data_IF_923009468649
#
_entry.id   IF_923009468649
#
_cell.length_a   1.000
_cell.length_b   1.000
_cell.length_c   1.000
_cell.angle_alpha   90.00
_cell.angle_beta   90.00
_cell.angle_gamma   90.00
#
_symmetry.space_group_name_H-M   'P 1'
#
loop_
_entity.id
_entity.type
_entity.pdbx_description
1 polymer ?
2 polymer ?
3 polymer ?
4 water ?
#
loop_
_entity_poly.entity_id
_entity_poly.type
_entity_poly.pdbx_seq_one_letter_code
_entity_poly.pdbx_strand_id
2 'polyribonucleotide' 'AACAGAGUGCGACACCUGAUUCCAU' ?
3 'polydeoxyribonucleotide' '(DT)(DG)(DG)(DA)(DA)(DT)(DC)(DA)(DG)(DG)(DT)(DG)(DT)(DC)(DG)(DC)(DA)(DC)(DT)(DC)(DT)(DG)' ?
#
# COMPACT_ATOMS: atom_id res chain seq x y z
N UNK A 38 -23.70 -20.36 10.73
CA UNK A 38 -23.43 -19.83 12.07
C UNK A 38 -23.51 -18.31 12.09
N UNK A 39 -23.08 -17.69 10.98
CA UNK A 39 -23.10 -16.23 10.85
C UNK A 39 -23.67 -15.79 9.50
N UNK A 40 -24.84 -16.31 9.15
CA UNK A 40 -25.41 -16.24 7.79
C UNK A 40 -25.49 -14.81 7.25
N UNK A 41 -25.77 -13.85 8.13
CA UNK A 41 -25.98 -12.48 7.70
C UNK A 41 -24.73 -11.85 7.06
N UNK A 42 -23.58 -12.02 7.72
CA UNK A 42 -22.36 -11.29 7.35
C UNK A 42 -21.54 -11.90 6.22
N UNK A 43 -21.91 -13.08 5.75
CA UNK A 43 -21.15 -13.74 4.69
C UNK A 43 -21.79 -13.57 3.33
N UNK A 44 -21.20 -12.73 2.50
CA UNK A 44 -21.71 -12.48 1.16
C UNK A 44 -22.24 -13.75 0.52
N UNK A 45 -21.44 -14.81 0.57
CA UNK A 45 -21.81 -16.10 -0.02
C UNK A 45 -23.20 -16.56 0.44
N UNK A 46 -23.58 -16.18 1.65
CA UNK A 46 -24.90 -16.49 2.20
C UNK A 46 -25.82 -15.27 2.27
N UNK A 47 -25.51 -14.33 3.16
CA UNK A 47 -26.35 -13.18 3.40
C UNK A 47 -26.59 -12.26 2.22
N UNK A 48 -26.32 -12.73 1.00
CA UNK A 48 -26.63 -11.99 -0.22
C UNK A 48 -25.97 -10.62 -0.34
N UNK A 49 -26.20 -9.97 -1.48
CA UNK A 49 -25.62 -8.65 -1.76
C UNK A 49 -25.81 -7.69 -0.60
N UNK A 50 -24.84 -6.80 -0.41
CA UNK A 50 -24.85 -5.91 0.74
C UNK A 50 -25.49 -4.55 0.49
N UNK A 51 -25.87 -3.90 1.58
CA UNK A 51 -26.37 -2.53 1.54
C UNK A 51 -26.03 -1.81 2.85
N UNK A 52 -25.12 -0.85 2.76
CA UNK A 52 -24.75 -0.05 3.92
C UNK A 52 -25.97 0.71 4.41
N UNK A 53 -26.56 0.21 5.49
CA UNK A 53 -27.83 0.72 5.99
C UNK A 53 -27.76 2.12 6.63
N UNK A 54 -26.74 2.37 7.43
CA UNK A 54 -26.54 3.70 7.99
C UNK A 54 -26.17 4.70 6.89
N UNK A 55 -25.92 4.22 5.69
CA UNK A 55 -25.44 5.09 4.61
C UNK A 55 -26.53 5.51 3.63
N UNK A 56 -26.87 6.80 3.63
CA UNK A 56 -27.94 7.30 2.78
C UNK A 56 -27.41 7.54 1.37
N UNK A 57 -28.23 7.19 0.36
CA UNK A 57 -27.94 7.35 -1.07
C UNK A 57 -27.10 8.58 -1.36
N UNK A 58 -26.13 8.38 -2.22
CA UNK A 58 -25.17 9.41 -2.55
C UNK A 58 -25.66 10.35 -3.65
N UNK A 59 -25.36 11.62 -3.48
CA UNK A 59 -25.64 12.61 -4.51
C UNK A 59 -24.31 13.19 -4.98
N UNK A 60 -23.97 12.89 -6.23
CA UNK A 60 -22.68 13.25 -6.81
C UNK A 60 -22.68 14.69 -7.34
N UNK A 61 -22.01 15.60 -6.62
CA UNK A 61 -21.89 17.02 -6.98
C UNK A 61 -21.11 17.23 -8.28
N UNK A 62 -21.73 17.91 -9.23
CA UNK A 62 -21.13 18.09 -10.55
C UNK A 62 -20.33 19.37 -10.64
N UNK A 63 -19.46 19.43 -11.64
CA UNK A 63 -18.70 20.65 -11.92
C UNK A 63 -19.69 21.74 -12.29
N UNK A 64 -19.42 22.96 -11.83
CA UNK A 64 -20.31 24.09 -12.06
C UNK A 64 -20.54 24.40 -13.55
N UNK A 65 -19.84 23.69 -14.42
CA UNK A 65 -19.83 24.04 -15.84
C UNK A 65 -19.97 22.84 -16.77
N UNK A 66 -20.26 21.68 -16.20
CA UNK A 66 -20.30 20.44 -16.96
C UNK A 66 -21.52 20.28 -17.87
N UNK A 67 -21.50 19.23 -18.70
CA UNK A 67 -22.60 18.92 -19.59
C UNK A 67 -22.57 17.43 -19.91
N UNK A 68 -23.72 16.77 -19.87
CA UNK A 68 -23.85 15.35 -20.21
C UNK A 68 -23.03 14.96 -21.44
N UNK A 69 -22.54 13.72 -21.44
CA UNK A 69 -21.68 13.25 -22.51
C UNK A 69 -22.05 11.83 -22.86
N UNK A 70 -22.47 11.63 -24.10
CA UNK A 70 -22.66 10.28 -24.59
C UNK A 70 -21.37 9.88 -25.26
N UNK A 71 -20.96 8.64 -25.05
CA UNK A 71 -19.70 8.13 -25.59
C UNK A 71 -19.89 6.74 -26.16
N UNK A 72 -19.44 6.55 -27.39
CA UNK A 72 -19.67 5.33 -28.14
C UNK A 72 -19.16 4.07 -27.44
N UNK A 73 -20.09 3.18 -27.09
CA UNK A 73 -19.72 1.89 -26.50
C UNK A 73 -18.61 1.22 -27.31
N UNK A 74 -17.40 1.22 -26.76
CA UNK A 74 -16.25 0.56 -27.38
C UNK A 74 -16.61 -0.87 -27.75
N UNK A 75 -16.08 -1.36 -28.86
CA UNK A 75 -16.24 -2.78 -29.18
C UNK A 75 -15.42 -3.63 -28.21
N UNK A 76 -15.91 -4.80 -27.85
CA UNK A 76 -15.16 -5.68 -26.94
C UNK A 76 -14.70 -6.99 -27.56
N UNK A 77 -15.58 -7.99 -27.59
CA UNK A 77 -15.28 -9.31 -28.13
C UNK A 77 -16.31 -10.30 -27.63
N UNK A 78 -16.30 -11.50 -28.19
CA UNK A 78 -17.24 -12.54 -27.79
C UNK A 78 -16.99 -13.00 -26.36
N UNK A 79 -15.72 -12.92 -25.93
CA UNK A 79 -15.33 -13.37 -24.60
C UNK A 79 -15.57 -12.28 -23.55
N UNK A 80 -15.38 -11.02 -23.95
CA UNK A 80 -15.68 -9.90 -23.07
C UNK A 80 -17.20 -9.73 -22.91
N UNK A 81 -17.91 -9.68 -24.03
CA UNK A 81 -19.37 -9.61 -24.00
C UNK A 81 -19.94 -10.79 -23.21
N UNK A 82 -19.31 -11.96 -23.33
CA UNK A 82 -19.77 -13.13 -22.61
C UNK A 82 -19.21 -13.19 -21.19
N UNK A 83 -18.13 -12.46 -20.95
CA UNK A 83 -17.48 -12.44 -19.66
C UNK A 83 -18.35 -11.79 -18.59
N UNK A 84 -18.71 -10.53 -18.83
CA UNK A 84 -19.56 -9.78 -17.91
C UNK A 84 -21.04 -9.93 -18.25
N UNK A 85 -21.33 -10.70 -19.29
CA UNK A 85 -22.71 -10.97 -19.68
C UNK A 85 -23.54 -11.51 -18.52
N UNK A 86 -23.07 -12.58 -17.86
CA UNK A 86 -23.89 -13.15 -16.79
C UNK A 86 -23.94 -12.21 -15.59
N UNK A 87 -23.02 -11.25 -15.53
CA UNK A 87 -22.97 -10.30 -14.42
C UNK A 87 -24.01 -9.20 -14.62
N UNK A 88 -24.00 -8.59 -15.79
CA UNK A 88 -24.98 -7.57 -16.12
C UNK A 88 -26.39 -8.13 -15.99
N UNK A 89 -26.51 -9.46 -16.00
CA UNK A 89 -27.81 -10.12 -15.89
C UNK A 89 -28.11 -10.48 -14.44
N UNK A 90 -27.07 -10.82 -13.69
CA UNK A 90 -27.19 -11.11 -12.28
C UNK A 90 -27.54 -9.84 -11.49
N UNK A 91 -26.99 -8.71 -11.92
CA UNK A 91 -27.17 -7.43 -11.25
C UNK A 91 -28.55 -6.85 -11.53
N UNK A 92 -28.99 -7.07 -12.75
CA UNK A 92 -30.26 -6.56 -13.24
C UNK A 92 -31.41 -6.99 -12.34
N UNK A 93 -31.70 -8.29 -12.36
CA UNK A 93 -32.77 -8.84 -11.55
C UNK A 93 -32.49 -8.65 -10.06
N UNK A 94 -31.30 -8.18 -9.75
CA UNK A 94 -30.91 -7.95 -8.36
C UNK A 94 -31.12 -6.48 -7.97
N UNK A 95 -31.51 -5.67 -8.95
CA UNK A 95 -31.87 -4.29 -8.70
C UNK A 95 -30.72 -3.31 -8.84
N UNK A 96 -29.50 -3.80 -8.61
CA UNK A 96 -28.33 -2.94 -8.66
C UNK A 96 -28.24 -2.24 -10.00
N UNK A 97 -28.81 -2.89 -11.02
CA UNK A 97 -28.80 -2.36 -12.38
C UNK A 97 -30.23 -2.21 -12.92
N UNK A 98 -30.51 -1.06 -13.52
CA UNK A 98 -31.86 -0.72 -13.98
C UNK A 98 -31.92 -0.07 -15.36
N UNK A 99 -32.98 -0.40 -16.13
CA UNK A 99 -33.25 0.21 -17.43
C UNK A 99 -33.28 1.72 -17.33
N UNK A 100 -32.52 2.40 -18.19
CA UNK A 100 -32.39 3.84 -18.12
C UNK A 100 -32.30 4.49 -19.49
N UNK A 101 -32.62 5.77 -19.55
CA UNK A 101 -32.47 6.57 -20.76
C UNK A 101 -31.80 7.90 -20.42
N UNK A 102 -30.50 7.99 -20.71
CA UNK A 102 -29.71 9.11 -20.24
C UNK A 102 -28.95 9.83 -21.35
N UNK A 103 -28.83 11.16 -21.21
CA UNK A 103 -27.96 12.00 -22.03
C UNK A 103 -26.56 11.41 -22.05
N UNK A 104 -26.01 11.23 -20.85
CA UNK A 104 -24.69 10.63 -20.69
C UNK A 104 -24.70 9.19 -21.17
N UNK A 105 -23.62 8.83 -21.86
CA UNK A 105 -23.28 7.42 -22.00
C UNK A 105 -21.78 7.33 -21.90
N UNK A 106 -21.30 6.34 -21.14
CA UNK A 106 -19.90 5.97 -21.14
C UNK A 106 -19.84 4.46 -21.34
N UNK A 107 -18.74 3.98 -21.97
CA UNK A 107 -18.64 2.58 -22.37
C UNK A 107 -18.14 1.71 -21.23
N UNK A 108 -18.75 0.56 -21.01
CA UNK A 108 -18.26 -0.30 -19.93
C UNK A 108 -16.97 -1.05 -20.30
N UNK A 109 -16.05 -1.09 -19.35
CA UNK A 109 -14.71 -1.64 -19.56
C UNK A 109 -14.49 -2.86 -18.66
N UNK A 110 -15.03 -4.03 -19.03
CA UNK A 110 -14.85 -5.22 -18.19
C UNK A 110 -13.39 -5.70 -18.09
N UNK A 111 -13.07 -6.45 -17.03
CA UNK A 111 -11.71 -6.93 -16.79
C UNK A 111 -11.72 -8.43 -16.36
N UNK A 112 -10.60 -8.92 -15.82
CA UNK A 112 -10.55 -10.32 -15.36
C UNK A 112 -9.32 -10.63 -14.48
N UNK A 113 -9.25 -11.87 -13.99
CA UNK A 113 -8.11 -12.33 -13.19
C UNK A 113 -7.94 -13.85 -13.27
N UNK A 118 -13.85 -15.14 -14.20
CA UNK A 118 -14.91 -14.30 -14.76
C UNK A 118 -14.41 -12.90 -15.11
N UNK A 119 -15.33 -11.94 -15.14
CA UNK A 119 -15.00 -10.57 -15.49
C UNK A 119 -15.62 -9.57 -14.50
N UNK A 120 -14.97 -8.40 -14.41
CA UNK A 120 -15.49 -7.30 -13.60
C UNK A 120 -16.29 -6.32 -14.46
N UNK A 121 -17.44 -5.89 -13.94
CA UNK A 121 -18.26 -4.89 -14.64
C UNK A 121 -17.70 -3.45 -14.53
N UNK A 122 -16.38 -3.27 -14.61
CA UNK A 122 -15.80 -1.93 -14.56
C UNK A 122 -16.39 -1.09 -15.67
N UNK A 123 -16.20 0.23 -15.62
CA UNK A 123 -16.75 1.09 -16.65
C UNK A 123 -15.83 2.26 -16.96
N UNK A 124 -15.39 2.35 -18.20
CA UNK A 124 -14.51 3.45 -18.62
C UNK A 124 -15.27 4.76 -18.62
N UNK A 125 -14.94 5.64 -17.68
CA UNK A 125 -15.66 6.90 -17.60
C UNK A 125 -14.81 8.05 -17.10
N UNK A 126 -13.75 8.35 -17.84
CA UNK A 126 -12.89 9.50 -17.53
C UNK A 126 -13.61 10.81 -17.83
N UNK A 127 -14.48 10.75 -18.84
CA UNK A 127 -15.23 11.93 -19.28
C UNK A 127 -16.21 12.40 -18.22
N UNK A 128 -16.89 11.44 -17.58
CA UNK A 128 -17.79 11.76 -16.47
C UNK A 128 -17.00 12.32 -15.29
N UNK A 129 -16.11 11.52 -14.74
CA UNK A 129 -15.43 11.92 -13.51
C UNK A 129 -14.47 13.10 -13.70
N UNK A 130 -14.43 13.64 -14.91
CA UNK A 130 -13.72 14.89 -15.12
C UNK A 130 -14.72 16.04 -15.07
N UNK A 131 -15.99 15.71 -15.32
CA UNK A 131 -17.10 16.66 -15.17
C UNK A 131 -17.58 16.69 -13.71
N UNK A 132 -17.01 15.84 -12.87
CA UNK A 132 -17.37 15.77 -11.46
C UNK A 132 -16.33 16.45 -10.57
N UNK A 133 -16.80 17.23 -9.60
CA UNK A 133 -15.92 17.98 -8.71
C UNK A 133 -15.04 17.05 -7.88
N UNK A 134 -14.00 17.61 -7.26
CA UNK A 134 -13.07 16.82 -6.47
C UNK A 134 -13.37 16.96 -4.97
N UNK A 135 -12.98 15.95 -4.19
CA UNK A 135 -13.24 15.94 -2.75
C UNK A 135 -11.98 15.62 -1.97
N UNK A 136 -11.80 16.27 -0.83
CA UNK A 136 -10.64 16.01 0.02
C UNK A 136 -10.63 14.55 0.46
N UNK A 137 -9.63 13.78 -0.02
CA UNK A 137 -9.57 12.32 0.18
C UNK A 137 -9.28 11.89 1.61
N UNK A 138 -9.53 10.61 1.89
CA UNK A 138 -9.32 10.02 3.21
C UNK A 138 -8.85 8.56 3.16
N UNK A 139 -8.64 8.02 1.96
CA UNK A 139 -8.05 6.69 1.80
C UNK A 139 -6.72 6.61 2.53
N UNK A 140 -6.46 5.47 3.19
CA UNK A 140 -5.25 5.25 4.02
C UNK A 140 -3.92 5.21 3.23
N UNK A 141 -2.83 5.53 3.91
CA UNK A 141 -1.51 5.42 3.30
C UNK A 141 -0.95 4.01 3.46
N UNK A 142 -0.96 3.21 2.36
CA UNK A 142 -0.61 1.78 2.40
C UNK A 142 0.80 1.56 2.94
N UNK A 143 1.59 2.63 2.95
CA UNK A 143 2.99 2.60 3.35
C UNK A 143 3.13 2.45 4.87
N UNK A 144 2.33 3.20 5.63
CA UNK A 144 2.52 3.22 7.08
C UNK A 144 1.35 2.71 7.91
N UNK A 145 0.42 2.02 7.29
CA UNK A 145 -0.76 1.54 8.00
C UNK A 145 -0.37 0.58 9.11
N UNK A 146 0.58 -0.31 8.82
CA UNK A 146 0.99 -1.35 9.76
C UNK A 146 1.78 -0.77 10.92
N UNK A 147 2.31 0.44 10.73
CA UNK A 147 2.97 1.19 11.80
C UNK A 147 2.08 1.19 13.04
N UNK A 148 0.79 0.93 12.86
CA UNK A 148 -0.17 0.95 13.94
C UNK A 148 -0.60 -0.41 14.45
N UNK A 149 0.25 -1.41 14.25
CA UNK A 149 -0.02 -2.74 14.79
C UNK A 149 0.94 -3.03 15.94
N UNK A 150 0.42 -3.05 17.18
CA UNK A 150 1.18 -3.23 18.41
C UNK A 150 1.49 -4.72 18.71
N UNK A 151 2.74 -5.03 19.09
CA UNK A 151 3.25 -6.39 19.29
C UNK A 151 2.49 -7.13 20.38
N UNK A 152 1.81 -6.36 21.23
CA UNK A 152 0.89 -6.93 22.20
C UNK A 152 -0.11 -7.80 21.47
N UNK A 153 -0.43 -7.39 20.25
CA UNK A 153 -1.47 -8.03 19.45
C UNK A 153 -0.89 -8.84 18.30
N UNK A 154 -0.95 -10.15 18.46
CA UNK A 154 -0.30 -11.06 17.52
C UNK A 154 -1.22 -12.19 17.09
N UNK A 155 -2.48 -12.13 17.52
CA UNK A 155 -3.53 -12.98 16.97
C UNK A 155 -4.36 -12.21 15.95
N UNK A 156 -4.35 -12.69 14.70
CA UNK A 156 -4.86 -11.91 13.58
C UNK A 156 -6.05 -12.56 12.90
N UNK A 157 -6.97 -11.72 12.42
CA UNK A 157 -8.01 -12.14 11.48
C UNK A 157 -8.07 -11.14 10.33
N UNK A 158 -8.26 -11.62 9.11
CA UNK A 158 -8.44 -10.71 7.99
C UNK A 158 -9.74 -11.00 7.24
N UNK A 159 -10.54 -9.96 7.06
CA UNK A 159 -11.79 -10.06 6.32
C UNK A 159 -11.82 -9.13 5.11
N UNK A 160 -11.89 -9.73 3.92
CA UNK A 160 -12.02 -8.96 2.70
C UNK A 160 -13.50 -8.76 2.40
N UNK A 161 -13.87 -7.52 2.07
CA UNK A 161 -15.27 -7.19 1.84
C UNK A 161 -15.75 -7.40 0.39
N UNK A 162 -16.80 -8.22 0.24
CA UNK A 162 -17.35 -8.57 -1.05
C UNK A 162 -18.20 -7.42 -1.61
N UNK A 163 -17.93 -7.05 -2.86
CA UNK A 163 -18.68 -5.98 -3.53
C UNK A 163 -18.91 -4.80 -2.59
N UNK A 164 -17.82 -4.21 -2.13
CA UNK A 164 -17.93 -3.14 -1.13
C UNK A 164 -18.66 -1.91 -1.68
N UNK A 165 -18.22 -1.44 -2.84
CA UNK A 165 -18.79 -0.23 -3.42
C UNK A 165 -20.30 -0.31 -3.63
N UNK A 166 -20.80 -1.48 -3.98
CA UNK A 166 -22.24 -1.68 -4.20
C UNK A 166 -23.07 -1.58 -2.94
N UNK A 167 -22.42 -1.63 -1.77
CA UNK A 167 -23.14 -1.49 -0.52
C UNK A 167 -23.64 -0.05 -0.34
N UNK A 168 -23.01 0.88 -1.05
CA UNK A 168 -23.46 2.26 -1.08
C UNK A 168 -24.48 2.50 -2.18
N UNK A 169 -25.55 3.21 -1.82
CA UNK A 169 -26.63 3.49 -2.75
C UNK A 169 -26.37 4.78 -3.48
N UNK A 170 -26.79 4.82 -4.74
CA UNK A 170 -26.78 6.02 -5.53
C UNK A 170 -28.16 6.64 -5.45
N UNK A 171 -28.21 7.96 -5.32
CA UNK A 171 -29.47 8.67 -5.25
C UNK A 171 -29.99 8.89 -6.66
N UNK A 172 -31.30 8.72 -6.87
CA UNK A 172 -31.88 8.69 -8.23
C UNK A 172 -31.53 9.94 -9.02
N UNK A 173 -31.32 11.06 -8.32
CA UNK A 173 -30.89 12.26 -9.01
C UNK A 173 -29.63 11.99 -9.82
N UNK A 174 -28.63 11.39 -9.18
CA UNK A 174 -27.32 11.20 -9.80
C UNK A 174 -27.19 9.93 -10.65
N UNK A 175 -28.07 8.96 -10.42
CA UNK A 175 -28.07 7.70 -11.15
C UNK A 175 -27.77 7.74 -12.67
N UNK A 176 -28.30 8.74 -13.39
CA UNK A 176 -28.06 8.80 -14.85
C UNK A 176 -26.59 8.95 -15.27
N UNK A 177 -25.80 9.73 -14.54
CA UNK A 177 -24.40 9.96 -14.91
C UNK A 177 -23.70 8.67 -15.33
N UNK A 178 -24.16 7.55 -14.77
CA UNK A 178 -23.50 6.26 -14.93
C UNK A 178 -24.29 5.35 -15.86
N UNK A 179 -24.47 5.77 -17.10
CA UNK A 179 -25.23 4.97 -18.06
C UNK A 179 -24.35 4.43 -19.17
N UNK A 180 -24.77 3.30 -19.74
CA UNK A 180 -24.00 2.63 -20.78
C UNK A 180 -24.93 1.80 -21.66
N UNK A 181 -24.65 1.76 -22.96
CA UNK A 181 -25.53 1.04 -23.90
C UNK A 181 -25.69 -0.44 -23.57
N UNK A 182 -26.68 -1.08 -24.18
CA UNK A 182 -26.80 -2.53 -24.03
C UNK A 182 -27.67 -3.24 -25.09
N UNK A 183 -27.65 -4.58 -25.05
CA UNK A 183 -28.37 -5.43 -25.99
C UNK A 183 -28.37 -6.88 -25.52
N UNK A 184 -29.55 -7.50 -25.44
CA UNK A 184 -29.69 -8.92 -25.13
C UNK A 184 -31.16 -9.33 -24.97
N UNK A 192 -29.55 0.90 -23.26
CA UNK A 192 -28.90 1.72 -22.25
C UNK A 192 -29.39 1.40 -20.82
N UNK A 193 -28.45 1.12 -19.91
CA UNK A 193 -28.75 0.87 -18.50
C UNK A 193 -28.01 1.82 -17.55
N UNK A 194 -28.24 1.63 -16.24
CA UNK A 194 -27.54 2.42 -15.21
C UNK A 194 -27.54 1.82 -13.80
N UNK A 195 -26.72 2.43 -12.95
CA UNK A 195 -26.41 1.92 -11.62
C UNK A 195 -27.27 2.55 -10.53
N UNK A 196 -27.88 1.72 -9.70
CA UNK A 196 -28.57 2.25 -8.52
C UNK A 196 -27.60 2.33 -7.34
N UNK A 197 -26.50 1.57 -7.43
CA UNK A 197 -25.46 1.60 -6.40
C UNK A 197 -24.20 2.28 -6.93
N UNK A 198 -23.13 2.25 -6.14
CA UNK A 198 -21.87 2.90 -6.50
C UNK A 198 -20.96 2.01 -7.38
N UNK A 199 -20.63 2.49 -8.59
CA UNK A 199 -19.98 1.65 -9.61
C UNK A 199 -18.45 1.79 -9.61
N UNK A 200 -17.78 0.76 -10.11
CA UNK A 200 -16.33 0.81 -10.28
C UNK A 200 -15.96 1.60 -11.53
N UNK A 201 -14.94 2.44 -11.41
CA UNK A 201 -14.51 3.27 -12.52
C UNK A 201 -14.67 4.70 -12.09
N UNK A 202 -15.62 4.89 -11.18
CA UNK A 202 -15.94 6.21 -10.65
C UNK A 202 -14.82 6.69 -9.71
N UNK A 203 -14.38 7.92 -9.92
CA UNK A 203 -13.16 8.41 -9.28
C UNK A 203 -13.30 8.61 -7.78
N UNK A 204 -14.50 8.83 -7.30
CA UNK A 204 -14.69 9.05 -5.88
C UNK A 204 -15.00 7.77 -5.13
N UNK A 205 -15.46 6.75 -5.84
CA UNK A 205 -15.82 5.47 -5.20
C UNK A 205 -14.87 5.05 -4.07
N UNK A 206 -13.55 4.96 -4.36
CA UNK A 206 -12.58 4.64 -3.32
C UNK A 206 -12.74 5.45 -2.03
N UNK A 207 -12.59 6.77 -2.08
CA UNK A 207 -12.68 7.59 -0.86
C UNK A 207 -14.05 7.57 -0.18
N UNK A 208 -15.09 7.86 -0.95
CA UNK A 208 -16.46 7.79 -0.48
C UNK A 208 -16.70 6.56 0.35
N UNK A 209 -16.18 5.43 -0.11
CA UNK A 209 -16.40 4.18 0.62
C UNK A 209 -15.56 4.04 1.89
N UNK A 210 -14.31 4.49 1.83
CA UNK A 210 -13.48 4.46 3.01
C UNK A 210 -14.20 5.17 4.16
N UNK A 211 -14.55 6.43 3.94
CA UNK A 211 -15.26 7.25 4.91
C UNK A 211 -16.51 6.57 5.44
N UNK A 212 -17.36 6.12 4.54
CA UNK A 212 -18.58 5.42 4.95
C UNK A 212 -18.27 4.33 5.97
N UNK A 213 -17.35 3.43 5.62
CA UNK A 213 -17.06 2.27 6.44
C UNK A 213 -16.29 2.68 7.68
N UNK A 214 -15.37 3.62 7.53
CA UNK A 214 -14.62 4.10 8.66
C UNK A 214 -15.55 4.68 9.73
N UNK A 215 -16.46 5.52 9.27
CA UNK A 215 -17.49 6.09 10.14
C UNK A 215 -18.33 4.99 10.75
N UNK A 216 -18.82 4.07 9.93
CA UNK A 216 -19.66 3.01 10.45
C UNK A 216 -18.96 2.15 11.48
N UNK A 217 -17.63 2.18 11.50
CA UNK A 217 -16.86 1.33 12.40
C UNK A 217 -16.31 2.07 13.61
N UNK A 218 -16.33 3.39 13.56
CA UNK A 218 -15.86 4.24 14.66
C UNK A 218 -16.52 3.84 15.98
N UNK A 219 -17.67 3.18 15.89
CA UNK A 219 -18.38 2.70 17.06
C UNK A 219 -17.62 1.59 17.74
N UNK A 220 -17.60 0.43 17.07
CA UNK A 220 -16.73 -0.69 17.39
C UNK A 220 -15.39 -0.29 18.04
N UNK A 221 -14.60 0.51 17.32
CA UNK A 221 -13.25 0.86 17.76
C UNK A 221 -13.17 1.38 19.20
N UNK A 222 -14.13 2.19 19.62
CA UNK A 222 -14.15 2.68 20.99
C UNK A 222 -14.69 1.64 21.97
N UNK A 223 -15.59 0.78 21.46
CA UNK A 223 -16.29 -0.19 22.29
C UNK A 223 -15.49 -1.49 22.57
N UNK A 224 -14.72 -1.95 21.59
CA UNK A 224 -13.71 -2.98 21.83
C UNK A 224 -12.33 -2.37 21.69
N UNK A 225 -11.85 -1.69 22.73
CA UNK A 225 -10.56 -0.99 22.62
C UNK A 225 -9.41 -1.96 22.89
N UNK A 226 -9.77 -3.15 23.37
CA UNK A 226 -8.80 -4.22 23.58
C UNK A 226 -8.34 -4.83 22.25
N UNK A 227 -9.09 -4.55 21.18
CA UNK A 227 -8.79 -5.05 19.84
C UNK A 227 -8.16 -3.97 18.97
N UNK A 228 -7.41 -4.39 17.95
CA UNK A 228 -6.98 -3.48 16.89
C UNK A 228 -7.74 -3.75 15.62
N UNK A 229 -8.09 -2.67 14.90
CA UNK A 229 -8.75 -2.83 13.62
C UNK A 229 -8.12 -1.90 12.60
N UNK A 230 -7.26 -2.47 11.75
CA UNK A 230 -6.71 -1.73 10.62
C UNK A 230 -7.68 -1.89 9.45
N UNK A 231 -7.78 -0.88 8.61
CA UNK A 231 -8.72 -0.91 7.48
C UNK A 231 -8.13 -0.28 6.21
N UNK A 232 -7.80 -1.11 5.22
CA UNK A 232 -7.36 -0.57 3.93
C UNK A 232 -8.54 -0.57 2.98
N UNK A 233 -9.31 0.53 3.01
CA UNK A 233 -10.49 0.70 2.18
C UNK A 233 -11.46 -0.46 2.31
N UNK A 234 -11.16 -1.49 1.54
CA UNK A 234 -12.05 -2.59 1.25
C UNK A 234 -11.88 -3.72 2.28
N UNK A 235 -10.65 -3.93 2.75
CA UNK A 235 -10.38 -5.08 3.62
C UNK A 235 -9.71 -4.75 4.97
N UNK A 236 -10.00 -5.61 5.95
CA UNK A 236 -9.79 -5.29 7.36
C UNK A 236 -8.93 -6.30 8.08
N UNK A 237 -8.02 -5.77 8.90
CA UNK A 237 -7.26 -6.58 9.84
C UNK A 237 -7.74 -6.39 11.27
N UNK A 238 -8.01 -7.50 11.94
CA UNK A 238 -8.34 -7.50 13.36
C UNK A 238 -7.23 -8.17 14.18
N UNK A 239 -6.73 -7.49 15.21
CA UNK A 239 -5.65 -8.04 16.03
C UNK A 239 -6.01 -8.21 17.52
N UNK A 240 -5.93 -9.43 18.01
CA UNK A 240 -6.16 -9.70 19.42
C UNK A 240 -4.83 -9.92 20.13
N UNK A 241 -4.89 -10.52 21.31
CA UNK A 241 -3.68 -10.88 22.06
C UNK A 241 -3.78 -12.35 22.41
N UNK A 242 -4.91 -12.97 22.07
CA UNK A 242 -5.23 -14.30 22.54
C UNK A 242 -6.03 -15.05 21.49
N UNK A 243 -5.84 -16.36 21.42
CA UNK A 243 -6.58 -17.16 20.47
C UNK A 243 -8.09 -16.92 20.58
N UNK A 244 -8.59 -16.77 21.80
CA UNK A 244 -10.01 -16.51 22.01
C UNK A 244 -10.31 -15.01 22.03
N UNK A 245 -9.42 -14.22 22.63
CA UNK A 245 -9.58 -12.78 22.59
C UNK A 245 -9.63 -12.33 21.12
N UNK A 246 -9.26 -13.23 20.22
CA UNK A 246 -9.36 -12.96 18.80
C UNK A 246 -10.70 -13.45 18.32
N UNK A 247 -11.11 -14.62 18.79
CA UNK A 247 -12.39 -15.23 18.40
C UNK A 247 -13.58 -14.52 19.01
N UNK A 248 -13.34 -13.60 19.94
CA UNK A 248 -14.43 -12.76 20.41
C UNK A 248 -14.65 -11.69 19.36
N UNK A 249 -13.64 -10.83 19.18
CA UNK A 249 -13.71 -9.75 18.21
C UNK A 249 -14.19 -10.25 16.86
N UNK A 250 -13.65 -11.38 16.42
CA UNK A 250 -14.02 -11.93 15.13
C UNK A 250 -15.47 -12.39 15.12
N UNK A 251 -16.05 -12.59 16.30
CA UNK A 251 -17.50 -12.83 16.40
C UNK A 251 -18.23 -11.49 16.38
N UNK A 252 -17.85 -10.58 17.27
CA UNK A 252 -18.44 -9.25 17.35
C UNK A 252 -18.35 -8.53 15.99
N UNK A 253 -17.12 -8.21 15.57
CA UNK A 253 -16.92 -7.58 14.29
C UNK A 253 -17.71 -8.26 13.20
N UNK A 254 -17.57 -9.58 13.10
CA UNK A 254 -18.23 -10.31 12.02
C UNK A 254 -19.74 -10.10 12.10
N UNK A 255 -20.23 -9.83 13.30
CA UNK A 255 -21.64 -9.54 13.51
C UNK A 255 -21.96 -8.13 13.04
N UNK A 256 -21.43 -7.15 13.77
CA UNK A 256 -21.52 -5.73 13.38
C UNK A 256 -21.53 -5.49 11.86
N UNK A 257 -20.66 -6.18 11.13
CA UNK A 257 -20.59 -6.01 9.69
C UNK A 257 -21.86 -6.51 8.97
N UNK A 258 -22.43 -7.61 9.46
CA UNK A 258 -23.69 -8.11 8.95
C UNK A 258 -24.81 -7.11 9.18
N UNK A 259 -24.85 -6.54 10.39
CA UNK A 259 -25.83 -5.52 10.74
C UNK A 259 -25.68 -4.29 9.87
N UNK A 260 -24.54 -3.63 9.99
CA UNK A 260 -24.27 -2.44 9.20
C UNK A 260 -24.63 -2.63 7.71
N UNK A 261 -24.69 -3.87 7.26
CA UNK A 261 -25.15 -4.14 5.90
C UNK A 261 -24.03 -4.50 4.95
N UNK A 262 -22.83 -4.69 5.49
CA UNK A 262 -21.70 -5.09 4.69
C UNK A 262 -21.57 -6.62 4.68
N UNK A 263 -20.93 -7.16 3.66
CA UNK A 263 -20.70 -8.60 3.57
C UNK A 263 -19.23 -8.91 3.31
N UNK A 264 -18.73 -10.00 3.87
CA UNK A 264 -17.34 -10.39 3.67
C UNK A 264 -17.22 -11.75 3.00
N UNK A 265 -16.19 -11.87 2.16
CA UNK A 265 -15.94 -13.10 1.43
C UNK A 265 -15.55 -14.20 2.41
N UNK A 266 -16.29 -15.30 2.38
CA UNK A 266 -15.97 -16.46 3.21
C UNK A 266 -14.85 -17.26 2.54
N UNK A 267 -14.73 -17.13 1.23
CA UNK A 267 -13.61 -17.70 0.50
C UNK A 267 -12.31 -17.11 1.05
N UNK A 268 -12.16 -15.80 0.90
CA UNK A 268 -10.90 -15.12 1.25
C UNK A 268 -10.70 -14.79 2.74
N UNK A 269 -11.61 -15.27 3.60
CA UNK A 269 -11.51 -14.99 5.03
C UNK A 269 -10.28 -15.66 5.61
N UNK A 270 -9.69 -15.04 6.63
CA UNK A 270 -8.53 -15.58 7.35
C UNK A 270 -8.78 -15.44 8.83
N UNK A 271 -9.37 -16.46 9.44
CA UNK A 271 -9.84 -16.32 10.80
C UNK A 271 -8.88 -16.84 11.86
N UNK A 272 -8.68 -16.02 12.89
CA UNK A 272 -7.83 -16.35 14.03
C UNK A 272 -6.61 -17.19 13.71
N UNK A 273 -5.71 -16.62 12.90
CA UNK A 273 -4.48 -17.30 12.54
C UNK A 273 -3.32 -16.67 13.29
N UNK A 274 -2.21 -17.41 13.36
CA UNK A 274 -1.01 -16.90 13.99
C UNK A 274 -0.18 -16.18 12.92
N UNK A 275 -0.43 -16.52 11.66
CA UNK A 275 0.10 -15.73 10.54
C UNK A 275 -0.99 -15.50 9.50
N UNK A 276 -0.91 -14.35 8.82
CA UNK A 276 -1.89 -13.98 7.80
C UNK A 276 -1.24 -13.19 6.67
N UNK A 277 -1.82 -13.29 5.47
CA UNK A 277 -1.40 -12.45 4.37
C UNK A 277 -2.25 -11.17 4.37
N UNK A 278 -1.58 -10.02 4.29
CA UNK A 278 -2.28 -8.74 4.33
C UNK A 278 -1.45 -7.67 3.63
N UNK A 279 -2.06 -7.02 2.65
CA UNK A 279 -1.41 -5.92 1.93
C UNK A 279 -0.20 -6.35 1.10
N UNK A 280 -0.18 -7.63 0.73
CA UNK A 280 0.91 -8.17 -0.06
C UNK A 280 1.94 -8.88 0.78
N UNK A 281 1.69 -8.94 2.09
CA UNK A 281 2.68 -9.45 3.02
C UNK A 281 2.22 -10.64 3.82
N UNK A 282 3.21 -11.34 4.37
CA UNK A 282 2.96 -12.31 5.40
C UNK A 282 3.23 -11.63 6.74
N UNK A 283 2.21 -11.57 7.59
CA UNK A 283 2.37 -11.07 8.94
C UNK A 283 2.35 -12.24 9.89
N UNK A 284 3.35 -12.30 10.75
CA UNK A 284 3.41 -13.32 11.79
C UNK A 284 4.26 -12.75 12.90
N UNK A 285 3.71 -12.71 14.11
CA UNK A 285 4.46 -12.28 15.29
C UNK A 285 5.05 -10.88 15.18
N UNK A 286 4.25 -9.92 14.76
CA UNK A 286 4.70 -8.54 14.65
C UNK A 286 5.86 -8.32 13.69
N UNK A 287 6.04 -9.26 12.77
CA UNK A 287 7.03 -9.11 11.72
C UNK A 287 6.40 -9.25 10.35
N UNK A 288 7.07 -8.68 9.36
CA UNK A 288 6.54 -8.57 8.00
C UNK A 288 7.44 -9.31 7.01
N UNK A 289 6.97 -10.43 6.48
CA UNK A 289 7.76 -11.23 5.53
C UNK A 289 7.30 -11.02 4.10
N UNK A 290 8.24 -10.99 3.15
CA UNK A 290 7.91 -11.09 1.72
C UNK A 290 7.30 -12.46 1.38
N UNK A 291 6.26 -12.44 0.56
CA UNK A 291 5.58 -13.66 0.14
C UNK A 291 6.36 -14.43 -0.91
N UNK A 292 6.31 -15.75 -0.85
CA UNK A 292 7.02 -16.55 -1.85
C UNK A 292 6.44 -16.27 -3.25
N UNK A 293 5.13 -16.04 -3.29
CA UNK A 293 4.49 -15.57 -4.52
C UNK A 293 5.27 -14.39 -5.07
N UNK A 294 5.36 -13.33 -4.28
CA UNK A 294 6.06 -12.12 -4.69
C UNK A 294 7.43 -12.46 -5.25
N UNK A 295 8.17 -13.31 -4.54
CA UNK A 295 9.49 -13.67 -5.00
C UNK A 295 9.45 -14.38 -6.36
N UNK A 296 8.61 -15.41 -6.47
CA UNK A 296 8.55 -16.20 -7.69
C UNK A 296 8.40 -15.32 -8.92
N UNK A 297 7.71 -14.19 -8.78
CA UNK A 297 7.45 -13.30 -9.91
C UNK A 297 8.72 -12.60 -10.42
N UNK A 298 9.84 -12.87 -9.77
CA UNK A 298 11.09 -12.22 -10.12
C UNK A 298 12.10 -13.30 -10.47
N UNK A 299 12.28 -14.22 -9.52
CA UNK A 299 13.11 -15.39 -9.70
C UNK A 299 12.70 -16.10 -10.98
N UNK A 300 11.39 -16.19 -11.18
CA UNK A 300 10.82 -16.94 -12.28
C UNK A 300 11.15 -16.43 -13.67
N UNK A 301 11.20 -15.11 -13.82
CA UNK A 301 11.45 -14.50 -15.13
C UNK A 301 12.87 -14.71 -15.65
N UNK A 302 13.00 -14.72 -16.98
CA UNK A 302 14.28 -14.82 -17.68
C UNK A 302 15.02 -13.49 -17.68
N UNK A 303 16.35 -13.54 -17.69
CA UNK A 303 17.19 -12.35 -17.64
C UNK A 303 16.79 -11.32 -18.69
N UNK A 304 16.49 -10.10 -18.25
CA UNK A 304 15.97 -9.05 -19.14
C UNK A 304 16.89 -8.77 -20.33
N UNK A 305 16.29 -8.58 -21.50
CA UNK A 305 17.06 -8.35 -22.73
C UNK A 305 16.63 -7.06 -23.43
N UNK A 306 15.67 -6.38 -22.83
CA UNK A 306 15.27 -5.07 -23.33
C UNK A 306 15.22 -4.08 -22.17
N UNK A 307 15.15 -2.78 -22.48
CA UNK A 307 14.89 -1.82 -21.39
C UNK A 307 13.53 -2.11 -20.76
N UNK A 308 12.48 -2.19 -21.57
CA UNK A 308 11.17 -2.57 -21.06
C UNK A 308 11.24 -3.73 -20.07
N UNK A 309 11.96 -4.78 -20.43
CA UNK A 309 12.08 -5.95 -19.57
C UNK A 309 12.86 -5.63 -18.31
N UNK A 310 13.81 -4.71 -18.43
CA UNK A 310 14.61 -4.29 -17.28
C UNK A 310 13.76 -3.47 -16.33
N UNK A 311 13.01 -2.54 -16.89
CA UNK A 311 12.11 -1.71 -16.14
C UNK A 311 11.05 -2.50 -15.37
N UNK A 312 10.56 -3.58 -15.96
CA UNK A 312 9.61 -4.43 -15.26
C UNK A 312 10.32 -5.06 -14.07
N UNK A 313 11.60 -5.36 -14.25
CA UNK A 313 12.38 -6.05 -13.22
C UNK A 313 12.65 -5.11 -12.06
N UNK A 314 13.34 -4.02 -12.34
CA UNK A 314 13.58 -3.00 -11.32
C UNK A 314 12.25 -2.57 -10.70
N UNK A 315 11.23 -2.46 -11.54
CA UNK A 315 9.89 -2.16 -11.08
C UNK A 315 9.44 -3.04 -9.93
N UNK A 316 9.40 -4.35 -10.14
CA UNK A 316 8.84 -5.26 -9.14
C UNK A 316 9.80 -5.56 -8.00
N UNK A 317 11.09 -5.59 -8.30
CA UNK A 317 12.10 -5.84 -7.28
C UNK A 317 12.18 -4.64 -6.35
N UNK A 318 12.00 -3.45 -6.92
CA UNK A 318 12.04 -2.23 -6.16
C UNK A 318 10.96 -2.16 -5.11
N UNK A 319 9.89 -2.92 -5.30
CA UNK A 319 8.84 -3.02 -4.30
C UNK A 319 9.30 -3.91 -3.12
N UNK A 320 10.53 -4.40 -3.19
CA UNK A 320 11.08 -5.22 -2.13
C UNK A 320 12.28 -4.55 -1.47
N UNK A 321 12.60 -3.34 -1.90
CA UNK A 321 13.79 -2.63 -1.47
C UNK A 321 13.90 -2.47 0.06
N UNK A 322 12.77 -2.56 0.75
CA UNK A 322 12.80 -2.43 2.20
C UNK A 322 13.49 -3.63 2.83
N UNK A 323 13.56 -4.73 2.08
CA UNK A 323 14.20 -5.96 2.55
C UNK A 323 15.57 -6.17 1.93
N UNK A 324 15.98 -5.26 1.03
CA UNK A 324 17.28 -5.40 0.40
C UNK A 324 18.24 -4.32 0.87
N UNK A 325 19.17 -4.70 1.76
CA UNK A 325 20.25 -3.84 2.27
C UNK A 325 21.11 -3.24 1.16
N UNK A 326 21.31 -1.93 1.23
CA UNK A 326 22.05 -1.24 0.21
C UNK A 326 21.52 -1.51 -1.20
N UNK A 327 20.21 -1.68 -1.31
CA UNK A 327 19.56 -1.87 -2.61
C UNK A 327 19.99 -0.85 -3.67
N UNK A 328 19.61 0.40 -3.49
CA UNK A 328 19.93 1.44 -4.47
C UNK A 328 21.33 1.30 -5.08
N UNK A 329 22.33 1.04 -4.23
CA UNK A 329 23.71 0.91 -4.70
C UNK A 329 23.88 -0.37 -5.50
N UNK A 330 23.26 -1.43 -5.00
CA UNK A 330 23.29 -2.74 -5.63
C UNK A 330 22.90 -2.65 -7.11
N UNK A 331 21.84 -1.87 -7.37
CA UNK A 331 21.24 -1.78 -8.70
C UNK A 331 21.82 -0.65 -9.57
N UNK A 332 22.85 0.02 -9.06
CA UNK A 332 23.45 1.13 -9.78
C UNK A 332 23.76 0.80 -11.25
N UNK A 333 24.44 -0.33 -11.49
CA UNK A 333 24.84 -0.70 -12.86
C UNK A 333 23.66 -0.89 -13.81
N UNK A 334 22.50 -1.21 -13.26
CA UNK A 334 21.34 -1.53 -14.07
C UNK A 334 20.63 -0.30 -14.61
N UNK A 335 20.58 0.76 -13.81
CA UNK A 335 19.72 1.89 -14.15
C UNK A 335 19.96 2.57 -15.51
N UNK A 336 21.24 2.82 -15.88
CA UNK A 336 21.49 3.52 -17.15
C UNK A 336 21.02 2.74 -18.38
N UNK A 337 20.79 1.43 -18.23
CA UNK A 337 20.24 0.63 -19.33
C UNK A 337 18.74 0.84 -19.48
N UNK A 338 18.25 1.99 -19.05
CA UNK A 338 16.87 2.39 -19.35
C UNK A 338 16.87 3.74 -20.08
N UNK A 339 15.81 4.00 -20.84
CA UNK A 339 15.72 5.19 -21.70
C UNK A 339 16.35 4.96 -23.09
N UNK A 342 19.10 4.85 -25.38
CA UNK A 342 20.21 4.34 -24.57
C UNK A 342 20.51 2.88 -24.91
N UNK A 343 21.72 2.62 -25.41
CA UNK A 343 22.14 1.27 -25.77
C UNK A 343 21.90 0.30 -24.63
N UNK A 344 22.07 -0.99 -24.92
CA UNK A 344 21.78 -2.03 -23.94
C UNK A 344 22.92 -3.04 -23.86
N UNK A 345 24.09 -2.60 -23.38
CA UNK A 345 25.20 -3.54 -23.19
C UNK A 345 25.19 -4.20 -21.81
N UNK A 346 25.05 -5.52 -21.80
CA UNK A 346 24.85 -6.26 -20.57
C UNK A 346 26.16 -6.86 -20.08
N UNK A 347 27.02 -6.00 -19.56
CA UNK A 347 28.32 -6.43 -19.08
C UNK A 347 28.23 -7.15 -17.76
N UNK A 348 29.39 -7.44 -17.16
CA UNK A 348 29.49 -8.20 -15.91
C UNK A 348 28.83 -7.48 -14.75
N UNK A 349 28.90 -6.14 -14.71
CA UNK A 349 28.31 -5.38 -13.63
C UNK A 349 26.80 -5.52 -13.68
N UNK A 350 26.27 -5.57 -14.90
CA UNK A 350 24.85 -5.74 -15.12
C UNK A 350 24.40 -7.09 -14.56
N UNK A 351 25.15 -8.13 -14.93
CA UNK A 351 24.84 -9.47 -14.48
C UNK A 351 25.09 -9.64 -12.96
N UNK A 352 26.06 -8.90 -12.45
CA UNK A 352 26.41 -8.93 -11.04
C UNK A 352 25.27 -8.34 -10.22
N UNK A 353 24.82 -7.15 -10.64
CA UNK A 353 23.67 -6.52 -10.01
C UNK A 353 22.49 -7.47 -10.10
N UNK A 354 22.18 -7.91 -11.31
CA UNK A 354 21.06 -8.82 -11.55
C UNK A 354 21.05 -9.98 -10.56
N UNK A 355 22.18 -10.68 -10.48
CA UNK A 355 22.32 -11.79 -9.55
C UNK A 355 22.11 -11.32 -8.13
N UNK A 356 22.95 -10.39 -7.69
CA UNK A 356 22.90 -9.89 -6.33
C UNK A 356 21.48 -9.66 -5.85
N UNK A 357 20.72 -8.90 -6.62
CA UNK A 357 19.35 -8.54 -6.26
C UNK A 357 18.47 -9.77 -6.03
N UNK A 358 18.55 -10.73 -6.93
CA UNK A 358 17.72 -11.93 -6.81
C UNK A 358 18.15 -12.73 -5.60
N UNK A 359 19.46 -12.75 -5.37
CA UNK A 359 20.00 -13.47 -4.24
C UNK A 359 19.48 -12.86 -2.96
N UNK A 360 19.45 -11.53 -2.94
CA UNK A 360 19.03 -10.77 -1.79
C UNK A 360 17.57 -11.02 -1.41
N UNK A 361 16.78 -11.53 -2.36
CA UNK A 361 15.39 -11.89 -2.09
C UNK A 361 15.29 -13.23 -1.40
N UNK A 362 16.14 -14.17 -1.81
CA UNK A 362 16.11 -15.50 -1.22
C UNK A 362 16.52 -15.40 0.23
N UNK A 363 17.52 -14.56 0.49
CA UNK A 363 18.09 -14.42 1.81
C UNK A 363 17.36 -13.37 2.63
N UNK A 364 16.28 -12.82 2.06
CA UNK A 364 15.51 -11.73 2.68
C UNK A 364 14.99 -12.10 4.06
N UNK A 365 15.15 -11.16 5.01
CA UNK A 365 14.85 -11.27 6.43
C UNK A 365 13.42 -10.83 6.75
N UNK A 366 12.87 -11.24 7.88
CA UNK A 366 11.63 -10.62 8.32
C UNK A 366 11.92 -9.19 8.76
N UNK A 367 10.97 -8.29 8.56
CA UNK A 367 11.06 -6.95 9.12
C UNK A 367 10.19 -6.88 10.36
N UNK A 368 10.66 -6.12 11.35
CA UNK A 368 9.87 -5.85 12.53
C UNK A 368 8.91 -4.71 12.22
N UNK A 369 7.68 -4.82 12.70
CA UNK A 369 6.70 -3.75 12.53
C UNK A 369 7.01 -2.59 13.47
N UNK A 370 6.98 -1.36 12.95
CA UNK A 370 7.39 -0.18 13.69
C UNK A 370 6.65 -0.03 15.01
N UNK A 371 7.39 0.02 16.11
CA UNK A 371 6.81 0.27 17.42
C UNK A 371 6.92 1.75 17.73
N UNK A 372 5.78 2.43 17.78
CA UNK A 372 5.77 3.88 17.91
C UNK A 372 5.89 4.34 19.37
N UNK A 373 5.78 3.40 20.30
CA UNK A 373 5.93 3.70 21.71
C UNK A 373 7.37 3.46 22.16
N UNK A 374 8.23 3.05 21.22
CA UNK A 374 9.65 2.85 21.51
C UNK A 374 10.49 3.77 20.64
N UNK A 375 11.79 3.86 20.91
CA UNK A 375 12.68 4.65 20.05
C UNK A 375 13.30 3.82 18.91
N UNK A 376 13.98 4.50 17.99
CA UNK A 376 14.59 3.84 16.84
C UNK A 376 16.06 4.23 16.72
N UNK A 377 16.87 3.32 16.19
CA UNK A 377 18.23 3.67 15.75
C UNK A 377 18.30 3.54 14.23
N UNK A 378 19.08 4.41 13.62
CA UNK A 378 19.30 4.36 12.19
C UNK A 378 20.79 4.27 11.91
N UNK A 379 21.25 3.10 11.52
CA UNK A 379 22.64 2.93 11.12
C UNK A 379 22.76 3.27 9.63
N UNK A 380 23.75 4.08 9.28
CA UNK A 380 23.86 4.66 7.95
C UNK A 380 25.28 4.56 7.37
N UNK A 381 25.39 4.36 6.07
CA UNK A 381 26.69 4.39 5.41
C UNK A 381 26.54 5.02 4.02
N UNK A 382 27.63 5.53 3.48
CA UNK A 382 27.61 6.11 2.17
C UNK A 382 28.73 5.51 1.32
N UNK A 383 28.42 5.26 0.06
CA UNK A 383 29.36 4.57 -0.82
C UNK A 383 29.23 5.09 -2.26
N UNK A 384 30.28 5.77 -2.73
CA UNK A 384 30.38 6.24 -4.11
C UNK A 384 29.10 6.93 -4.62
N UNK A 385 28.46 7.71 -3.77
CA UNK A 385 27.29 8.47 -4.19
C UNK A 385 25.99 7.77 -3.86
N UNK A 386 26.09 6.72 -3.04
CA UNK A 386 24.91 5.97 -2.66
C UNK A 386 24.75 5.89 -1.16
N UNK A 387 23.55 6.16 -0.69
CA UNK A 387 23.24 6.09 0.73
C UNK A 387 22.51 4.81 1.05
N UNK A 388 22.91 4.17 2.14
CA UNK A 388 22.28 2.93 2.60
C UNK A 388 22.27 2.89 4.11
N UNK A 389 21.27 2.22 4.68
CA UNK A 389 21.21 2.06 6.12
C UNK A 389 20.02 1.25 6.59
N UNK A 390 20.08 0.77 7.82
CA UNK A 390 18.97 0.00 8.36
C UNK A 390 18.35 0.69 9.58
N UNK A 391 17.04 0.90 9.53
CA UNK A 391 16.31 1.44 10.66
C UNK A 391 15.93 0.29 11.57
N UNK A 392 16.31 0.38 12.84
CA UNK A 392 16.10 -0.72 13.76
C UNK A 392 15.39 -0.29 15.04
N UNK A 393 14.95 -1.28 15.79
CA UNK A 393 14.38 -1.08 17.11
C UNK A 393 14.79 -2.28 17.95
N UNK A 394 14.72 -2.15 19.27
CA UNK A 394 15.19 -3.24 20.11
C UNK A 394 14.05 -4.08 20.69
N UNK A 395 14.22 -5.39 20.64
CA UNK A 395 13.40 -6.31 21.43
C UNK A 395 14.35 -7.09 22.34
N UNK A 396 14.42 -6.63 23.58
CA UNK A 396 15.41 -7.11 24.54
C UNK A 396 16.81 -6.76 24.08
N UNK A 397 17.66 -7.79 23.97
CA UNK A 397 19.08 -7.69 23.58
C UNK A 397 19.27 -7.57 22.08
N UNK A 398 18.18 -7.54 21.32
CA UNK A 398 18.25 -7.60 19.88
C UNK A 398 17.88 -6.31 19.17
N UNK A 399 18.74 -5.87 18.26
CA UNK A 399 18.35 -4.90 17.26
C UNK A 399 17.70 -5.70 16.14
N UNK A 400 16.46 -5.38 15.84
CA UNK A 400 15.73 -6.05 14.77
C UNK A 400 15.35 -5.00 13.74
N UNK A 401 15.84 -5.17 12.50
CA UNK A 401 15.57 -4.20 11.44
C UNK A 401 14.08 -3.98 11.21
N UNK A 402 13.72 -2.73 10.99
CA UNK A 402 12.34 -2.36 10.73
C UNK A 402 12.18 -2.08 9.23
N UNK A 403 13.29 -1.70 8.60
CA UNK A 403 13.33 -1.42 7.17
C UNK A 403 14.74 -1.09 6.71
N UNK A 404 15.06 -1.45 5.47
CA UNK A 404 16.32 -1.02 4.87
C UNK A 404 16.07 0.15 3.96
N UNK A 405 16.85 1.20 4.15
CA UNK A 405 16.70 2.44 3.40
C UNK A 405 17.93 2.77 2.56
N UNK A 406 17.69 3.07 1.29
CA UNK A 406 18.77 3.48 0.40
C UNK A 406 18.23 4.45 -0.62
N UNK A 407 19.09 5.37 -1.08
CA UNK A 407 18.75 6.32 -2.12
C UNK A 407 20.00 6.68 -2.87
N UNK A 408 19.87 6.87 -4.19
CA UNK A 408 20.98 7.43 -4.93
C UNK A 408 21.15 8.86 -4.46
N UNK A 409 22.38 9.26 -4.17
CA UNK A 409 22.63 10.65 -3.83
C UNK A 409 22.44 11.49 -5.09
N UNK A 410 21.72 12.59 -4.98
CA UNK A 410 21.46 13.46 -6.12
C UNK A 410 22.76 14.06 -6.68
N UNK A 411 22.67 14.64 -7.88
CA UNK A 411 23.82 15.16 -8.64
C UNK A 411 24.77 16.06 -7.83
N UNK A 412 24.22 17.06 -7.15
CA UNK A 412 25.05 18.02 -6.41
C UNK A 412 25.67 17.38 -5.16
N UNK A 413 24.84 16.72 -4.37
CA UNK A 413 25.32 15.97 -3.22
C UNK A 413 26.48 15.08 -3.65
N UNK A 414 26.21 14.23 -4.64
CA UNK A 414 27.22 13.29 -5.14
C UNK A 414 28.53 13.99 -5.46
N UNK A 415 28.44 15.29 -5.73
CA UNK A 415 29.59 16.09 -6.09
C UNK A 415 30.48 16.44 -4.92
N UNK A 416 29.89 16.57 -3.73
CA UNK A 416 30.64 16.85 -2.50
C UNK A 416 31.59 15.71 -2.16
N UNK A 417 32.64 16.04 -1.38
CA UNK A 417 33.65 15.06 -0.97
C UNK A 417 33.07 14.04 0.00
N UNK A 418 33.79 12.91 0.20
CA UNK A 418 33.33 11.77 1.00
C UNK A 418 32.65 12.16 2.30
N UNK A 419 33.32 13.02 3.08
CA UNK A 419 32.80 13.47 4.37
C UNK A 419 31.42 14.11 4.22
N UNK A 420 31.34 15.15 3.39
CA UNK A 420 30.08 15.81 3.14
C UNK A 420 29.04 14.82 2.65
N UNK A 421 29.43 13.97 1.72
CA UNK A 421 28.55 12.93 1.19
C UNK A 421 27.87 12.15 2.32
N UNK A 422 28.67 11.69 3.29
CA UNK A 422 28.14 11.00 4.45
C UNK A 422 27.00 11.79 5.12
N UNK A 423 27.18 13.10 5.23
CA UNK A 423 26.16 13.93 5.88
C UNK A 423 24.85 13.88 5.08
N UNK A 424 24.97 14.09 3.77
CA UNK A 424 23.81 14.04 2.87
C UNK A 424 23.18 12.66 2.91
N UNK A 425 24.03 11.63 2.95
CA UNK A 425 23.57 10.27 3.11
C UNK A 425 22.68 10.18 4.34
N UNK A 426 23.21 10.62 5.47
CA UNK A 426 22.49 10.62 6.73
C UNK A 426 21.19 11.44 6.66
N UNK A 427 21.23 12.54 5.93
CA UNK A 427 20.06 13.40 5.79
C UNK A 427 18.87 12.73 5.08
N UNK A 428 19.12 12.17 3.90
CA UNK A 428 18.04 11.60 3.10
C UNK A 428 17.36 10.45 3.82
N UNK A 429 18.18 9.54 4.31
CA UNK A 429 17.67 8.35 4.96
C UNK A 429 16.89 8.72 6.21
N UNK A 430 17.34 9.77 6.89
CA UNK A 430 16.62 10.25 8.05
C UNK A 430 15.24 10.73 7.62
N UNK A 431 15.21 11.45 6.50
CA UNK A 431 13.95 11.95 5.96
C UNK A 431 13.02 10.78 5.62
N UNK A 432 13.59 9.74 5.02
CA UNK A 432 12.82 8.58 4.60
C UNK A 432 12.35 7.77 5.80
N UNK A 433 13.22 7.67 6.80
CA UNK A 433 12.88 6.98 8.04
C UNK A 433 11.66 7.65 8.69
N UNK A 434 11.60 8.97 8.59
CA UNK A 434 10.49 9.73 9.12
C UNK A 434 9.16 9.16 8.67
N UNK A 435 9.10 8.72 7.41
CA UNK A 435 7.87 8.14 6.86
C UNK A 435 7.41 6.90 7.66
N UNK A 436 8.27 6.40 8.53
CA UNK A 436 7.97 5.19 9.28
C UNK A 436 7.94 5.44 10.78
N UNK A 437 8.83 6.30 11.27
CA UNK A 437 8.92 6.57 12.69
C UNK A 437 7.78 7.47 13.14
N UNK A 438 7.35 8.36 12.25
CA UNK A 438 6.39 9.39 12.61
C UNK A 438 7.06 10.36 13.57
N UNK A 439 8.15 10.96 13.12
CA UNK A 439 8.93 11.86 13.95
C UNK A 439 9.23 11.40 15.36
N UNK A 440 9.12 10.08 15.62
CA UNK A 440 9.57 9.55 16.89
C UNK A 440 11.06 9.76 17.02
N UNK A 441 11.57 9.73 18.26
CA UNK A 441 12.99 9.97 18.52
C UNK A 441 13.89 8.94 17.84
N UNK A 442 14.97 9.45 17.26
CA UNK A 442 15.86 8.65 16.45
C UNK A 442 17.32 8.95 16.74
N UNK A 443 18.08 7.92 17.12
CA UNK A 443 19.53 8.05 17.25
C UNK A 443 20.18 7.68 15.94
N UNK A 444 21.03 8.55 15.42
CA UNK A 444 21.73 8.30 14.16
C UNK A 444 23.14 7.79 14.40
N UNK A 445 23.47 6.65 13.81
CA UNK A 445 24.80 6.07 13.96
C UNK A 445 25.45 5.81 12.61
N UNK A 446 26.78 5.83 12.56
CA UNK A 446 27.52 5.68 11.30
C UNK A 446 29.00 5.38 11.57
N UNK A 447 29.70 4.87 10.55
CA UNK A 447 31.10 4.46 10.64
C UNK A 447 32.06 5.64 10.67
N UNK A 448 31.55 6.84 10.37
CA UNK A 448 32.36 8.03 10.38
C UNK A 448 31.69 9.15 11.16
N UNK A 449 32.42 9.74 12.10
CA UNK A 449 31.89 10.79 12.94
C UNK A 449 31.60 12.03 12.11
N UNK A 450 30.45 12.63 12.37
CA UNK A 450 30.03 13.76 11.56
C UNK A 450 29.24 14.79 12.38
N UNK A 451 28.93 14.44 13.63
CA UNK A 451 28.19 15.31 14.54
C UNK A 451 28.80 16.70 14.60
N UNK A 452 30.11 16.73 14.77
CA UNK A 452 30.86 17.98 14.76
C UNK A 452 30.55 18.82 13.52
N UNK A 453 30.82 18.25 12.34
CA UNK A 453 30.67 18.95 11.07
C UNK A 453 29.29 19.56 10.87
N UNK A 454 28.24 18.85 11.31
CA UNK A 454 26.89 19.37 11.17
C UNK A 454 26.65 20.53 12.14
N UNK A 455 27.53 20.68 13.13
CA UNK A 455 27.45 21.81 14.06
C UNK A 455 28.49 22.89 13.73
N UNK A 456 29.62 22.49 13.17
CA UNK A 456 30.70 23.42 12.87
C UNK A 456 31.35 23.22 11.49
N UNK A 457 30.58 23.46 10.41
CA UNK A 457 31.19 23.38 9.08
C UNK A 457 31.95 24.66 8.66
N UNK A 458 33.05 24.50 7.91
CA UNK A 458 33.87 25.63 7.44
C UNK A 458 33.37 26.24 6.12
N UNK A 465 25.44 26.62 1.76
CA UNK A 465 24.65 26.08 0.65
C UNK A 465 23.43 25.30 1.11
N UNK A 466 23.64 23.99 1.24
CA UNK A 466 22.57 23.07 1.63
C UNK A 466 22.66 22.78 3.11
N UNK A 467 23.87 22.90 3.65
CA UNK A 467 24.12 22.70 5.07
C UNK A 467 22.99 23.26 5.91
N UNK A 468 22.82 24.58 5.80
CA UNK A 468 21.72 25.28 6.44
C UNK A 468 20.45 24.42 6.54
N UNK A 469 20.09 23.75 5.45
CA UNK A 469 18.89 22.91 5.44
C UNK A 469 19.13 21.56 6.11
N UNK A 470 20.31 21.00 5.88
CA UNK A 470 20.68 19.73 6.50
C UNK A 470 20.80 19.88 8.02
N UNK A 471 21.52 20.91 8.46
CA UNK A 471 21.61 21.25 9.88
C UNK A 471 20.23 21.40 10.52
N UNK A 472 19.36 22.16 9.86
CA UNK A 472 18.01 22.33 10.35
C UNK A 472 17.35 20.98 10.63
N UNK A 473 17.48 20.06 9.67
CA UNK A 473 16.86 18.74 9.77
C UNK A 473 17.52 17.85 10.81
N UNK A 474 18.84 17.84 10.81
CA UNK A 474 19.62 16.94 11.67
C UNK A 474 19.87 17.45 13.08
N UNK A 475 19.70 18.75 13.30
CA UNK A 475 20.01 19.33 14.60
C UNK A 475 18.79 19.64 15.45
N UNK A 476 17.60 19.32 14.93
CA UNK A 476 16.44 19.27 15.81
C UNK A 476 16.63 18.09 16.75
N UNK A 477 17.04 18.40 17.99
CA UNK A 477 17.43 17.38 18.95
C UNK A 477 16.24 16.75 19.66
N UNK A 478 15.05 17.25 19.36
CA UNK A 478 13.83 16.72 19.96
C UNK A 478 13.38 15.47 19.20
N UNK A 479 14.02 15.21 18.07
CA UNK A 479 13.67 14.05 17.25
C UNK A 479 14.93 13.31 16.76
N UNK A 480 16.06 14.01 16.75
CA UNK A 480 17.27 13.46 16.18
C UNK A 480 18.50 13.67 17.05
N UNK A 481 19.04 12.56 17.55
CA UNK A 481 20.29 12.56 18.29
C UNK A 481 21.36 11.75 17.54
N UNK A 482 22.53 12.33 17.35
CA UNK A 482 23.67 11.54 16.89
C UNK A 482 24.07 10.59 17.99
N UNK A 483 24.54 9.40 17.62
CA UNK A 483 25.13 8.49 18.58
C UNK A 483 26.60 8.33 18.28
N UNK A 484 27.24 7.36 18.94
CA UNK A 484 28.66 7.06 18.75
C UNK A 484 28.98 6.50 17.36
N UNK A 485 30.23 6.66 16.93
CA UNK A 485 30.71 6.02 15.71
C UNK A 485 30.81 4.52 15.94
N UNK A 486 30.36 3.74 14.96
CA UNK A 486 30.41 2.28 15.06
C UNK A 486 30.77 1.63 13.71
N UNK A 487 31.13 0.34 13.76
CA UNK A 487 31.44 -0.43 12.56
C UNK A 487 30.26 -1.33 12.22
N UNK A 488 29.98 -1.45 10.92
CA UNK A 488 28.81 -2.20 10.48
C UNK A 488 29.16 -3.52 9.78
N UNK A 489 28.26 -4.47 9.92
CA UNK A 489 28.22 -5.61 9.03
C UNK A 489 27.93 -5.09 7.61
N UNK A 490 28.80 -5.38 6.63
CA UNK A 490 28.61 -4.86 5.27
C UNK A 490 27.32 -5.38 4.63
N UNK A 491 26.91 -6.58 5.02
CA UNK A 491 25.58 -7.09 4.76
C UNK A 491 24.83 -6.81 6.03
N UNK A 492 23.50 -6.95 6.02
CA UNK A 492 22.69 -6.64 7.20
C UNK A 492 22.84 -5.20 7.70
N UNK A 493 24.03 -4.61 7.52
CA UNK A 493 24.29 -3.21 7.86
C UNK A 493 24.17 -2.90 9.36
N UNK A 494 24.15 -3.95 10.17
CA UNK A 494 24.06 -3.81 11.61
C UNK A 494 25.46 -3.58 12.16
N UNK A 495 25.55 -3.10 13.43
CA UNK A 495 26.83 -2.77 14.06
C UNK A 495 27.58 -4.00 14.54
N UNK A 496 28.91 -3.88 14.58
CA UNK A 496 29.78 -4.94 15.07
C UNK A 496 30.24 -4.58 16.47
N UNK A 497 30.32 -5.58 17.35
CA UNK A 497 30.74 -5.44 18.76
C UNK A 497 32.14 -4.85 18.90
#
# INVERSE_FOLDING_TARGET
MSHHHHHHSATLNIEDEYRLHETSKEPDVPLGSTWLSDFPQAWAETGGMGLAVRQAPLIIPLKATSTPVSIKQYPMSQEARLGIKPHIQRLLDQGILVPCQSPWNTPLLPVKKPGTNDYRPVQDLREVNKRVEDIHPTVPNPYNLLSGLPPSHQWYTVLDLKDAFFCLRLHPTSQPLFAFEWRDPEMGISGQLTWTRLPQGFKNSPTLFDEALHRDLADFRIQHPDLILLQYVDDLLLAATSEQDCQRGTRALLQTLGNLGYRASAKKAQICQKQVKYLGYLLKEGQRWLTEARKETVMGQPTPKTPRQLREFLGTAGFCRLWIPGFAEMAAPLYPLTKTGTLFNWGPDQQKAYQEIKQALLTAPALGLPDLTKPFELFVDEKQGYAKGVLTQKLGPWRRPVAYLSKKLDPVAAGWPPCLRMVAAIAVLTKDAGKLTMGQPLVILAPHAVEALVKQPPDRWLSNARMTHYQAMLLDTDRVQFGPVVALNPATLLPLPEKEAPHDCLEILAETHGTRPDLTDQPIPDADYTWYTDGSSFLQEGQRRAGAAVTTETEVIWARALPAGTSAQRAELIALTQALKMAEGKKLNVYTNSRYAFATAHVHGEIYRRRGLLTSEGREIKNKNEILALLKALFLPKRLSIIHCPGHQKGNSAEARGNRMADQAAREAAMKAVLETSTLL
#
